data_IF_348797934679
#
_entry.id   IF_348797934679
#
_cell.length_a   1.000
_cell.length_b   1.000
_cell.length_c   1.000
_cell.angle_alpha   90.00
_cell.angle_beta   90.00
_cell.angle_gamma   90.00
#
_symmetry.space_group_name_H-M   'P 1'
#
loop_
_entity.id
_entity.type
_entity.pdbx_description
1 polymer ?
#
# COMPACT_ATOMS: atom_id res chain seq x y z
N UNK A 1 6.80 14.26 -19.73
CA UNK A 1 7.41 12.67 -19.28
C UNK A 1 7.18 12.28 -17.47
N UNK A 2 6.54 12.83 -16.79
CA UNK A 2 6.42 12.82 -15.12
C UNK A 2 4.76 12.68 -15.25
N UNK A 3 3.76 13.20 -16.08
CA UNK A 3 2.86 13.06 -16.08
C UNK A 3 1.69 12.00 -16.38
N UNK A 4 2.57 11.52 -17.88
CA UNK A 4 1.93 10.00 -18.46
C UNK A 4 1.97 8.84 -17.01
N UNK A 5 3.58 9.21 -17.22
CA UNK A 5 4.00 8.00 -15.89
C UNK A 5 2.90 8.07 -15.17
N UNK A 6 2.54 9.31 -14.58
CA UNK A 6 1.68 9.37 -13.23
C UNK A 6 0.35 8.48 -13.08
N UNK A 7 0.04 9.41 -14.69
CA UNK A 7 -1.40 8.44 -14.81
C UNK A 7 -1.39 6.86 -15.64
N UNK A 8 -0.33 6.53 -16.10
CA UNK A 8 0.14 5.01 -16.03
C UNK A 8 0.29 3.69 -14.59
N UNK A 9 0.43 4.51 -13.63
CA UNK A 9 0.84 4.40 -12.26
C UNK A 9 -0.54 4.40 -11.88
N UNK A 10 -1.28 5.76 -11.74
CA UNK A 10 -2.55 5.80 -11.21
C UNK A 10 -3.60 4.27 -11.91
N UNK A 11 -3.50 4.39 -12.87
CA UNK A 11 -4.10 3.56 -13.71
C UNK A 11 -4.42 1.96 -13.72
N UNK A 12 -2.57 1.90 -13.46
CA UNK A 12 -2.17 0.35 -12.81
C UNK A 12 -2.55 0.16 -11.36
N UNK A 13 -2.48 0.95 -10.26
CA UNK A 13 -3.34 0.92 -9.09
C UNK A 13 -4.52 1.09 -9.01
N UNK A 14 -5.44 1.56 -9.62
CA UNK A 14 -7.02 1.46 -10.21
C UNK A 14 -7.59 -0.04 -10.21
N UNK A 15 -6.76 -0.27 -11.10
CA UNK A 15 -7.04 -1.72 -11.90
C UNK A 15 -6.62 -2.99 -10.93
N UNK A 16 -5.75 -2.73 -9.99
CA UNK A 16 -5.22 -4.03 -9.41
C UNK A 16 -6.85 -4.18 -8.05
N UNK A 17 -6.93 -2.59 -7.51
CA UNK A 17 -8.01 -3.31 -6.65
C UNK A 17 -9.39 -3.94 -7.13
N UNK A 18 -9.89 -3.80 -8.25
CA UNK A 18 -10.70 -4.75 -9.56
C UNK A 18 -10.14 -6.33 -9.58
N UNK A 19 -8.94 -6.32 -9.88
CA UNK A 19 -8.64 -7.41 -9.99
C UNK A 19 -8.13 -8.33 -9.03
N UNK A 20 -8.22 -7.45 -7.94
CA UNK A 20 -7.82 -8.18 -6.26
C UNK A 20 -9.14 -9.01 -5.98
N UNK A 21 -10.42 -8.30 -6.82
CA UNK A 21 -11.73 -8.46 -6.12
C UNK A 21 -12.06 -9.91 -6.77
N UNK A 22 -12.09 -9.81 -8.07
CA UNK A 22 -12.02 -10.68 -9.45
C UNK A 22 -11.31 -12.70 -8.51
N UNK A 23 -10.21 -11.56 -8.14
CA UNK A 23 -9.40 -13.20 -7.64
C UNK A 23 -9.98 -13.66 -6.47
N UNK A 24 -10.20 -12.74 -5.42
CA UNK A 24 -11.05 -13.17 -4.25
C UNK A 24 -12.21 -14.03 -4.29
N UNK A 25 -13.16 -13.47 -5.05
CA UNK A 25 -14.55 -14.07 -5.66
C UNK A 25 -14.13 -15.54 -6.32
N UNK A 26 -13.43 -15.75 -7.13
CA UNK A 26 -13.07 -16.85 -7.94
C UNK A 26 -12.33 -17.73 -6.76
N UNK A 27 -12.71 -17.63 -5.49
CA UNK A 27 -11.89 -18.55 -4.89
C UNK A 27 -9.95 -18.30 -3.96
N UNK A 28 -9.58 -16.99 -4.37
CA UNK A 28 -8.65 -16.26 -4.26
C UNK A 28 -8.44 -16.49 -2.50
N UNK A 29 -6.97 -16.77 -2.05
CA UNK A 29 -6.88 -16.54 -0.52
C UNK A 29 -6.32 -15.05 -0.14
N UNK A 30 -6.20 -14.28 0.40
CA UNK A 30 -5.64 -12.84 0.42
C UNK A 30 -4.12 -13.02 0.41
N UNK A 31 -3.54 -14.10 1.47
CA UNK A 31 -2.39 -14.55 1.68
C UNK A 31 -1.49 -15.36 0.50
N UNK A 32 -2.27 -16.49 -0.34
CA UNK A 32 -2.04 -16.45 -1.73
C UNK A 32 -1.85 -15.44 -2.39
N UNK A 33 -2.56 -14.56 -2.58
CA UNK A 33 -2.63 -13.45 -3.57
C UNK A 33 -1.74 -12.45 -3.59
N UNK A 34 -1.57 -12.32 -1.82
CA UNK A 34 0.08 -11.72 -1.27
C UNK A 34 1.43 -12.19 -2.05
N UNK A 35 1.13 -13.64 -1.56
CA UNK A 35 2.31 -14.25 -1.78
C UNK A 35 2.93 -14.27 -3.57
N UNK A 36 1.94 -14.75 -4.13
CA UNK A 36 2.21 -14.01 -5.75
C UNK A 36 2.36 -13.17 -6.34
N UNK A 37 1.80 -11.82 -5.87
CA UNK A 37 2.10 -10.40 -6.07
C UNK A 37 3.38 -9.87 -5.51
N UNK A 38 3.82 -10.33 -4.89
CA UNK A 38 5.35 -9.84 -4.38
C UNK A 38 6.12 -11.03 -5.02
N UNK A 39 6.04 -12.23 -5.42
CA UNK A 39 7.33 -13.01 -6.06
C UNK A 39 7.22 -12.58 -7.45
N UNK A 40 5.91 -12.14 -8.38
CA UNK A 40 6.51 -11.63 -9.49
C UNK A 40 6.52 -10.61 -9.29
N UNK A 41 6.32 -9.66 -8.58
CA UNK A 41 7.10 -8.21 -8.25
C UNK A 41 8.69 -8.40 -8.57
N UNK A 42 8.87 -9.29 -7.35
CA UNK A 42 10.07 -9.37 -6.89
C UNK A 42 11.17 -10.45 -7.69
N UNK A 43 10.70 -10.88 -8.94
CA UNK A 43 11.30 -11.36 -10.28
C UNK A 43 11.64 -10.73 -10.86
N UNK A 44 10.76 -9.69 -11.50
CA UNK A 44 10.20 -8.77 -12.79
C UNK A 44 11.62 -7.79 -12.06
N UNK A 45 11.40 -7.15 -11.06
CA UNK A 45 12.39 -6.23 -10.18
C UNK A 45 13.97 -6.25 -9.98
N UNK A 46 14.36 -8.14 -9.75
CA UNK A 46 15.06 -8.50 -9.60
C UNK A 46 15.85 -8.41 -11.08
N UNK A 47 15.34 -9.51 -12.33
CA UNK A 47 15.43 -9.13 -13.96
C UNK A 47 15.88 -7.85 -13.89
N UNK A 48 15.27 -6.91 -13.60
CA UNK A 48 15.34 -5.28 -14.03
C UNK A 48 16.70 -5.31 -13.72
N UNK A 49 16.98 -5.43 -12.39
CA UNK A 49 17.91 -4.48 -11.34
C UNK A 49 19.55 -5.24 -12.14
N UNK A 50 19.16 -6.39 -12.23
CA UNK A 50 20.32 -7.56 -12.68
C UNK A 50 21.20 -7.13 -13.86
N UNK A 51 20.10 -6.69 -14.94
CA UNK A 51 19.97 -6.13 -16.40
C UNK A 51 20.79 -4.75 -16.17
N UNK A 52 20.55 -3.57 -15.47
CA UNK A 52 21.09 -2.39 -15.36
C UNK A 52 21.96 -2.25 -14.44
N UNK A 53 22.09 -2.95 -13.49
CA UNK A 53 23.16 -1.95 -12.35
C UNK A 53 24.24 -3.68 -11.62
N UNK A 54 23.98 -5.17 -12.63
CA UNK A 54 24.68 -6.25 -12.18
C UNK A 54 24.07 -6.80 -10.61
N UNK A 55 24.75 -6.63 -9.74
CA UNK A 55 24.30 -6.90 -8.20
C UNK A 55 23.53 -6.29 -7.04
N UNK A 56 23.19 -6.88 -6.71
CA UNK A 56 22.08 -6.36 -5.54
C UNK A 56 22.72 -6.58 -4.11
N UNK A 57 23.25 -5.65 -3.65
CA UNK A 57 24.04 -5.40 -2.27
C UNK A 57 23.05 -4.92 -1.33
N UNK A 58 22.79 -5.88 -0.45
CA UNK A 58 22.04 -5.33 0.50
C UNK A 58 22.88 -5.71 1.86
N UNK A 59 23.40 -4.13 2.44
CA UNK A 59 24.04 -4.24 3.58
C UNK A 59 23.14 -4.46 4.95
N UNK A 60 23.68 -5.43 5.87
CA UNK A 60 23.09 -6.16 6.99
C UNK A 60 22.54 -5.00 7.97
N UNK A 61 22.75 -3.52 7.79
CA UNK A 61 22.34 -2.73 8.76
C UNK A 61 20.50 -2.42 8.14
N UNK A 62 20.32 -2.50 6.75
CA UNK A 62 19.26 -2.58 5.74
C UNK A 62 18.49 -3.93 6.67
N UNK A 63 18.71 -5.03 6.21
CA UNK A 63 17.46 -5.85 7.12
C UNK A 63 16.17 -5.81 7.51
N UNK A 64 16.87 -5.31 8.73
CA UNK A 64 15.63 -4.83 9.81
C UNK A 64 14.50 -3.68 9.71
N UNK A 65 15.13 -2.40 8.68
CA UNK A 65 14.23 -1.68 7.96
C UNK A 65 13.52 -2.23 7.07
N UNK A 66 14.43 -3.18 6.19
CA UNK A 66 13.63 -4.16 5.35
C UNK A 66 11.69 -4.70 5.51
N UNK A 67 12.50 -5.51 6.66
CA UNK A 67 11.29 -6.32 6.96
C UNK A 67 10.37 -5.73 7.74
N UNK A 68 10.47 -4.20 8.53
CA UNK A 68 9.49 -3.42 8.79
C UNK A 68 8.74 -2.92 7.84
N UNK A 69 9.56 -2.62 6.36
CA UNK A 69 8.53 -2.12 5.58
C UNK A 69 8.03 -3.44 4.88
N UNK A 70 8.43 -4.40 4.74
CA UNK A 70 7.41 -5.50 4.17
C UNK A 70 6.41 -5.90 5.18
N UNK A 71 6.08 -5.59 6.43
CA UNK A 71 4.45 -5.67 7.10
C UNK A 71 4.00 -4.33 6.68
N UNK A 72 4.60 -3.35 6.94
CA UNK A 72 4.00 -1.80 6.61
C UNK A 72 3.34 -1.56 5.68
N UNK A 73 4.05 -1.98 4.35
CA UNK A 73 3.97 -2.07 2.73
C UNK A 73 2.95 -3.18 2.31
N UNK A 74 3.27 -4.08 2.51
CA UNK A 74 3.22 -5.56 1.72
C UNK A 74 1.67 -6.20 2.80
N UNK A 75 2.86 -6.87 3.55
CA UNK A 75 2.28 -8.15 4.34
C UNK A 75 0.61 -7.68 5.01
N UNK A 76 0.97 -6.91 5.80
CA UNK A 76 -0.46 -6.25 6.82
C UNK A 76 -1.64 -6.02 5.92
N UNK A 77 -1.20 -4.66 5.17
CA UNK A 77 -1.68 -4.12 3.87
C UNK A 77 -2.91 -4.85 2.90
N UNK A 78 -1.86 -5.64 2.72
CA UNK A 78 -2.48 -6.78 1.65
C UNK A 78 -3.56 -7.92 1.80
N UNK A 79 -2.97 -8.29 3.01
CA UNK A 79 -3.82 -9.27 3.85
C UNK A 79 -5.53 -8.54 4.42
N UNK A 80 -5.31 -7.54 5.07
CA UNK A 80 -6.16 -6.60 5.23
C UNK A 80 -7.23 -6.25 4.52
N UNK A 81 -6.44 -5.80 3.66
CA UNK A 81 -7.34 -5.71 2.05
C UNK A 81 -7.79 -6.37 1.08
N UNK A 82 -7.56 -7.16 0.89
CA UNK A 82 -8.11 -8.74 0.29
C UNK A 82 -9.33 -9.29 1.69
N UNK A 83 -8.88 -9.39 2.63
CA UNK A 83 -10.27 -9.78 3.63
C UNK A 83 -11.20 -8.49 3.37
N UNK A 84 -11.22 -7.56 3.41
CA UNK A 84 -12.44 -6.26 3.45
C UNK A 84 -12.90 -6.46 1.91
N UNK A 85 -12.20 -6.76 0.95
CA UNK A 85 -12.80 -6.87 -0.61
C UNK A 85 -13.83 -7.79 -0.50
N UNK A 86 -14.01 -9.08 -0.04
CA UNK A 86 -15.09 -9.87 0.11
C UNK A 86 -16.31 -9.26 0.92
N UNK A 87 -15.89 -7.74 1.54
CA UNK A 87 -17.41 -7.20 2.15
C UNK A 87 -17.51 -6.30 1.72
N UNK A 88 -16.48 -5.12 1.20
CA UNK A 88 -16.80 -4.06 0.90
C UNK A 88 -16.79 -3.82 -0.73
N UNK A 89 -17.52 -2.65 -1.07
CA UNK A 89 -17.41 -2.27 -2.67
C UNK A 89 -16.02 -1.36 -2.66
N UNK A 90 -15.67 -1.87 -4.14
CA UNK A 90 -14.11 -1.34 -4.59
C UNK A 90 -14.05 0.30 -3.97
N UNK A 91 -15.46 1.03 -4.33
CA UNK A 91 -15.43 2.66 -3.95
C UNK A 91 -15.18 2.67 -2.51
N UNK A 92 -15.66 2.03 -1.75
CA UNK A 92 -15.60 2.48 -0.43
C UNK A 92 -13.75 2.06 0.08
N UNK A 93 -13.45 0.93 -0.52
CA UNK A 93 -11.82 0.72 -0.30
C UNK A 93 -11.07 1.59 -1.15
N UNK A 94 -11.00 2.37 -2.24
CA UNK A 94 -10.82 3.39 -2.64
C UNK A 94 -10.87 4.29 -2.23
N UNK A 95 -11.56 4.97 -1.21
CA UNK A 95 -11.63 6.43 -0.24
C UNK A 95 -10.73 6.16 0.97
N UNK A 96 -11.03 4.93 1.83
CA UNK A 96 -10.10 4.50 2.86
C UNK A 96 -8.68 4.48 2.69
N UNK A 97 -8.23 4.20 1.32
CA UNK A 97 -6.81 4.66 0.51
C UNK A 97 -6.48 5.87 0.12
N UNK A 98 -7.38 6.11 0.18
CA UNK A 98 -7.34 8.48 -0.23
C UNK A 98 -6.59 8.78 1.00
N UNK A 99 -7.28 8.46 2.63
CA UNK A 99 -6.79 9.00 3.51
C UNK A 99 -5.57 9.01 3.71
N UNK A 100 -4.54 7.65 2.87
CA UNK A 100 -3.02 7.73 3.11
C UNK A 100 -2.65 9.57 3.57
N UNK A 101 -2.40 10.43 2.59
CA UNK A 101 -2.02 11.34 2.47
C UNK A 101 -2.01 12.54 4.40
N UNK A 102 -3.15 12.47 4.35
CA UNK A 102 -3.72 12.96 5.77
C UNK A 102 -3.29 11.95 6.79
N UNK A 103 -2.89 10.76 7.01
CA UNK A 103 -2.45 9.97 7.98
C UNK A 103 -0.89 10.84 8.23
N UNK A 104 -0.33 10.35 6.55
CA UNK A 104 1.12 10.69 6.83
C UNK A 104 1.34 12.19 7.38
N UNK A 105 0.43 13.33 6.46
CA UNK A 105 0.84 14.79 7.34
C UNK A 105 0.26 14.98 8.76
N UNK A 106 -0.57 14.34 9.45
CA UNK A 106 -0.77 14.78 10.80
C UNK A 106 0.75 13.88 11.25
N UNK A 107 0.62 12.63 11.02
CA UNK A 107 2.19 11.43 11.95
C UNK A 107 3.46 13.23 11.63
N UNK A 108 3.67 13.36 10.42
CA UNK A 108 4.63 14.34 10.52
C UNK A 108 4.84 15.23 11.00
N UNK A 109 3.65 15.96 11.57
CA UNK A 109 3.75 17.14 12.59
C UNK A 109 3.71 16.71 13.59
N UNK A 110 3.07 15.69 14.37
CA UNK A 110 3.20 15.31 15.56
C UNK A 110 4.94 14.68 15.85
N UNK A 111 5.53 13.97 14.63
CA UNK A 111 7.09 14.09 14.57
C UNK A 111 7.73 15.36 14.79
N UNK A 112 7.35 15.96 14.34
CA UNK A 112 7.84 17.19 13.95
C UNK A 112 8.76 17.15 12.74
N UNK A 113 8.53 16.61 11.97
CA UNK A 113 9.22 16.54 10.89
C UNK A 113 8.58 17.28 9.31
N UNK A 114 7.21 17.74 9.61
CA UNK A 114 6.90 19.07 9.06
C UNK A 114 6.66 20.06 9.72
N UNK A 115 5.98 20.78 8.93
CA UNK A 115 5.94 22.45 9.79
C UNK A 115 4.09 22.68 9.07
N UNK A 116 2.98 23.03 9.95
CA UNK A 116 1.86 23.14 9.53
C UNK A 116 1.46 24.56 9.07
N UNK A 117 1.01 24.05 7.80
CA UNK A 117 0.46 24.71 6.66
C UNK A 117 -0.48 24.38 6.58
N UNK A 118 -1.80 25.55 6.56
CA UNK A 118 -3.22 26.00 6.32
C UNK A 118 -3.17 25.49 4.46
N UNK A 119 -2.68 25.76 3.73
CA UNK A 119 -2.51 25.65 2.38
C UNK A 119 -2.67 24.06 2.14
N UNK A 120 -1.93 23.09 2.75
CA UNK A 120 -1.93 21.61 2.50
C UNK A 120 -3.06 20.89 3.14
N UNK A 121 -3.42 21.36 4.39
CA UNK A 121 -4.85 20.74 5.20
C UNK A 121 -6.10 21.11 4.31
N UNK A 122 -6.06 22.12 3.65
CA UNK A 122 -7.33 22.55 2.84
C UNK A 122 -7.22 21.80 1.26
N UNK A 123 -5.85 21.33 1.33
CA UNK A 123 -5.80 20.95 -0.08
C UNK A 123 -6.30 19.50 0.34
N UNK A 124 -5.67 18.69 1.50
CA UNK A 124 -5.97 17.45 1.99
C UNK A 124 -7.49 17.16 2.11
N UNK A 125 -8.19 18.42 2.31
CA UNK A 125 -9.64 18.37 3.00
C UNK A 125 -10.35 18.27 1.79
N UNK A 126 -10.00 18.94 0.50
CA UNK A 126 -10.56 19.12 -0.54
C UNK A 126 -10.71 18.09 -1.16
N UNK A 127 -9.15 17.74 -1.03
CA UNK A 127 -9.63 16.11 -2.15
C UNK A 127 -10.27 14.95 -1.50
N UNK A 128 -9.99 14.99 -0.14
CA UNK A 128 -11.01 13.87 0.41
C UNK A 128 -12.80 14.25 0.92
N UNK A 129 -12.96 15.45 0.68
CA UNK A 129 -14.29 15.70 0.37
C UNK A 129 -15.10 15.47 -1.36
N UNK A 130 -14.07 15.46 -2.33
CA UNK A 130 -13.93 15.61 -3.57
C UNK A 130 -14.12 14.26 -3.72
N UNK A 131 -13.53 12.89 -2.98
CA UNK A 131 -13.71 11.29 -3.31
C UNK A 131 -15.27 10.96 -2.37
N UNK A 132 -15.54 12.06 -1.72
CA UNK A 132 -16.77 11.37 -0.84
C UNK A 132 -18.12 11.72 -1.72
N UNK A 133 -17.97 12.87 -2.18
CA UNK A 133 -18.85 13.02 -2.95
C UNK A 133 -19.26 12.23 -4.49
N UNK A 134 -18.35 11.95 -4.87
CA UNK A 134 -18.16 10.91 -5.97
C UNK A 134 -18.92 9.80 -5.23
N UNK A 135 -18.78 8.89 -4.52
CA UNK A 135 -19.64 8.11 -3.60
C UNK A 135 -20.68 8.21 -3.41
N UNK A 136 -21.39 9.43 -2.61
CA UNK A 136 -22.42 9.23 -1.72
C UNK A 136 -23.94 9.00 -2.61
N UNK A 137 -23.45 9.44 -4.52
CA UNK A 137 -24.83 9.07 -5.21
C UNK A 137 -25.58 7.53 -5.41
N UNK A 138 -24.61 6.52 -5.07
CA UNK A 138 -25.12 5.51 -5.53
C UNK A 138 -24.98 4.36 -4.56
N UNK A 139 -26.31 4.87 -3.58
CA UNK A 139 -26.38 3.93 -2.19
C UNK A 139 -25.21 2.93 -1.82
N UNK A 140 -24.02 3.46 -1.87
CA UNK A 140 -22.90 2.51 -1.29
C UNK A 140 -22.22 3.29 -0.01
N UNK A 141 -23.28 3.87 0.89
CA UNK A 141 -22.90 3.51 2.09
C UNK A 141 -23.02 2.47 2.55
N UNK A 142 -21.55 2.11 3.45
CA UNK A 142 -21.97 0.66 4.10
C UNK A 142 -22.72 0.93 4.76
N UNK A 143 -23.43 -0.45 5.16
CA UNK A 143 -24.16 -0.95 6.56
C UNK A 143 -23.83 -0.84 7.58
N UNK A 144 -24.54 -0.74 8.44
CA UNK A 144 -23.88 -0.76 9.81
C UNK A 144 -23.03 -1.90 10.41
N UNK A 145 -23.62 -3.17 9.37
CA UNK A 145 -22.05 -4.30 9.71
C UNK A 145 -21.21 -4.39 8.91
N UNK A 146 -21.17 -3.55 8.13
CA UNK A 146 -19.75 -3.01 7.28
C UNK A 146 -19.01 -1.97 7.69
N UNK A 147 -18.82 -1.43 8.93
CA UNK A 147 -18.42 -0.23 10.17
C UNK A 147 -17.30 -0.88 10.57
N UNK A 148 -17.03 -2.17 10.69
CA UNK A 148 -15.85 -2.95 11.24
C UNK A 148 -14.80 -3.02 10.12
N UNK A 149 -15.60 -3.73 8.83
CA UNK A 149 -14.47 -3.68 7.87
C UNK A 149 -14.08 -2.29 7.57
N UNK A 150 -14.78 -0.91 7.16
CA UNK A 150 -14.22 -0.10 6.95
C UNK A 150 -13.34 0.39 7.63
N UNK A 151 -13.07 0.13 9.24
CA UNK A 151 -12.48 0.81 10.27
C UNK A 151 -11.10 -0.20 9.89
N UNK A 152 -11.32 -1.39 9.53
CA UNK A 152 -10.04 -2.30 9.27
C UNK A 152 -9.44 -1.66 8.15
N UNK A 153 -9.48 -1.36 6.72
CA UNK A 153 -9.45 -0.56 5.79
C UNK A 153 -9.10 0.50 5.98
N UNK A 154 -9.21 1.29 7.29
CA UNK A 154 -8.60 2.42 7.67
C UNK A 154 -7.66 2.24 8.21
N UNK A 155 -6.80 0.91 8.82
CA UNK A 155 -5.57 0.92 9.01
C UNK A 155 -4.44 0.22 7.96
N UNK A 156 -4.99 -0.30 6.71
CA UNK A 156 -4.18 -0.32 5.87
C UNK A 156 -3.57 1.60 5.18
N UNK A 157 -4.54 1.95 5.35
CA UNK A 157 -3.95 3.65 5.31
C UNK A 157 -2.91 3.80 6.00
N UNK A 158 -3.28 3.68 7.71
CA UNK A 158 -2.45 3.93 8.83
C UNK A 158 -1.00 3.29 8.22
N UNK A 159 -0.67 1.71 8.23
CA UNK A 159 0.27 1.45 7.98
C UNK A 159 1.12 1.95 6.49
N UNK A 160 0.57 2.51 5.76
CA UNK A 160 0.90 3.28 4.45
C UNK A 160 1.73 4.50 5.01
N UNK A 161 0.87 5.13 5.80
CA UNK A 161 1.31 6.79 6.07
C UNK A 161 2.41 6.51 7.06
N UNK A 162 2.45 5.53 8.16
CA UNK A 162 3.80 4.73 8.81
C UNK A 162 5.07 4.65 7.92
N UNK A 163 4.63 3.70 7.09
CA UNK A 163 5.86 3.17 5.54
C UNK A 163 6.51 4.06 5.61
N UNK A 164 5.42 5.10 4.85
CA UNK A 164 6.15 7.00 4.31
C UNK A 164 6.88 7.55 5.30
N UNK A 165 6.84 7.42 6.68
CA UNK A 165 7.45 8.41 7.78
C UNK A 165 8.43 7.84 7.83
N UNK A 166 8.43 6.15 7.80
CA UNK A 166 9.34 5.38 8.40
C UNK A 166 10.63 5.34 7.21
N UNK A 167 10.16 5.49 6.01
CA UNK A 167 11.24 5.40 4.83
C UNK A 167 12.00 6.68 4.77
N UNK A 168 11.17 7.94 5.14
CA UNK A 168 11.67 9.55 5.04
C UNK A 168 12.55 9.69 6.53
N UNK A 169 12.19 8.98 7.33
CA UNK A 169 13.25 9.12 8.62
C UNK A 169 14.18 8.43 8.65
N UNK A 170 14.49 7.28 7.64
CA UNK A 170 15.60 6.70 7.80
C UNK A 170 16.20 7.21 6.44
N UNK A 171 16.49 7.76 6.01
CA UNK A 171 16.62 8.26 4.37
C UNK A 171 16.69 7.42 3.66
N UNK A 172 15.78 6.05 3.35
CA UNK A 172 16.01 4.64 2.98
C UNK A 172 16.07 5.27 1.37
N UNK A 173 15.30 5.89 0.59
CA UNK A 173 15.45 6.85 -0.29
C UNK A 173 16.74 6.53 -1.28
N UNK A 174 17.79 6.79 -0.46
CA UNK A 174 19.30 6.70 -0.79
C UNK A 174 19.72 5.61 -1.00
N UNK A 175 18.73 4.27 -0.41
CA UNK A 175 19.36 3.14 -0.81
C UNK A 175 19.05 2.48 -2.61
N UNK A 176 18.32 3.41 -3.00
CA UNK A 176 17.68 3.37 -4.23
C UNK A 176 16.04 2.50 -4.53
N UNK A 177 15.15 3.47 -4.73
CA UNK A 177 13.64 2.98 -4.82
C UNK A 177 13.60 1.71 -5.48
N UNK A 178 13.80 1.19 -6.54
CA UNK A 178 14.19 0.10 -6.89
C UNK A 178 14.43 -1.34 -6.55
N UNK A 179 15.64 -1.18 -6.02
CA UNK A 179 16.24 -1.87 -4.73
C UNK A 179 15.94 -2.78 -3.80
N UNK A 180 15.07 -1.33 -2.85
CA UNK A 180 13.86 -1.18 -1.95
C UNK A 180 13.34 -2.10 -1.85
N UNK A 181 12.10 -1.73 -3.18
CA UNK A 181 11.37 -2.58 -3.64
C UNK A 181 11.11 -3.84 -3.59
N UNK A 182 12.46 -4.24 -4.67
CA UNK A 182 12.74 -6.15 -4.89
C UNK A 182 12.68 -6.61 -3.49
N UNK A 183 13.92 -5.74 -3.15
CA UNK A 183 13.98 -6.51 -1.52
C UNK A 183 12.69 -6.80 -0.57
N UNK A 184 12.06 -5.68 -0.13
CA UNK A 184 10.75 -5.93 0.35
C UNK A 184 9.91 -7.49 -0.43
N UNK A 185 9.82 -6.99 -1.91
CA UNK A 185 8.78 -8.04 -2.44
C UNK A 185 9.54 -9.36 -2.15
N UNK A 186 10.55 -9.72 -2.11
CA UNK A 186 11.19 -11.04 -1.66
C UNK A 186 10.95 -11.27 -0.14
N UNK A 187 11.22 -10.72 0.56
CA UNK A 187 10.91 -11.03 2.09
C UNK A 187 9.19 -11.07 2.48
N UNK A 188 8.47 -10.04 1.13
CA UNK A 188 7.28 -10.25 1.69
C UNK A 188 6.83 -11.40 1.07
N UNK A 189 7.11 -12.36 -0.15
CA UNK A 189 7.12 -13.69 -0.83
C UNK A 189 7.41 -14.78 0.20
N UNK A 190 8.55 -14.78 0.91
CA UNK A 190 9.06 -15.59 2.28
C UNK A 190 8.11 -15.42 3.37
N UNK A 191 7.72 -14.65 3.75
CA UNK A 191 6.84 -14.26 4.92
C UNK A 191 5.60 -15.14 4.60
N UNK A 192 4.84 -14.47 3.56
CA UNK A 192 3.97 -14.99 3.05
C UNK A 192 3.67 -16.37 2.56
N UNK A 193 4.86 -17.14 2.36
CA UNK A 193 4.79 -18.14 1.46
C UNK A 193 4.66 -18.87 3.13
N UNK A 194 5.57 -19.15 3.78
CA UNK A 194 5.54 -19.60 5.46
C UNK A 194 3.97 -19.80 6.36
N UNK A 195 3.62 -18.21 6.09
CA UNK A 195 1.75 -17.89 6.46
C UNK A 195 1.13 -18.94 5.43
N UNK A 196 0.98 -19.04 3.94
CA UNK A 196 0.69 -20.11 3.66
C UNK A 196 0.51 -21.06 3.90
N UNK A 197 1.12 -21.95 4.44
CA UNK A 197 1.61 -23.33 5.03
C UNK A 197 0.69 -23.45 6.35
N UNK A 198 0.88 -22.41 7.29
CA UNK A 198 0.03 -22.73 8.42
C UNK A 198 -0.69 -22.18 8.67
N UNK A 199 -1.86 -21.56 7.83
CA UNK A 199 -3.11 -21.60 7.45
C UNK A 199 -3.91 -22.10 6.49
#
# INVERSE_FOLDING_TARGET
MNFLILIILGLAWGLSFTLGKIAITAGGTPIGLTFWQSLFSGLILLAYVFFRHGKIIIPKTMFLPIVIITFLSVVIPNIIFYACVAYLDAGVLSISVSVIPLFTYLIALGLRMDKFKVRRVIGLITGFCALLILILPENSLPDKRDIPWVLLALNCALCYALENIYIDRLELQNFGPIRLVCAVSFVSAIITFFLSIVM
#
